data_IF_521969563903
#
_entry.id   IF_521969563903
#
_cell.length_a   1.000
_cell.length_b   1.000
_cell.length_c   1.000
_cell.angle_alpha   90.00
_cell.angle_beta   90.00
_cell.angle_gamma   90.00
#
_symmetry.space_group_name_H-M   'P 1'
#
loop_
_entity.id
_entity.type
_entity.pdbx_description
1 polymer ?
#
# COMPACT_ATOMS: atom_id res chain seq x y z
N UNK A 1 -5.44 -0.07 -14.35
CA UNK A 1 -4.91 0.60 -13.69
C UNK A 1 -3.32 -0.01 -13.36
N UNK A 2 -2.44 0.55 -13.25
CA UNK A 2 -1.38 -0.03 -13.05
C UNK A 2 -0.56 0.62 -12.01
N UNK A 3 -0.28 -0.87 -10.62
CA UNK A 3 0.25 -0.69 -9.84
C UNK A 3 1.91 -1.25 -9.72
N UNK A 4 3.16 -0.42 -9.47
CA UNK A 4 4.40 -0.74 -10.31
C UNK A 4 4.89 -0.32 -8.81
N UNK A 5 6.08 -1.87 -7.78
CA UNK A 5 6.41 -1.65 -7.32
C UNK A 5 8.24 -1.50 -7.75
N UNK A 6 9.02 -0.34 -7.06
CA UNK A 6 10.23 -0.61 -7.73
C UNK A 6 11.28 -1.27 -6.39
N UNK A 7 12.40 -0.66 -6.34
CA UNK A 7 13.14 -1.54 -5.27
C UNK A 7 13.07 -0.18 -3.96
N UNK A 8 12.07 0.31 -3.88
CA UNK A 8 11.52 1.65 -2.86
C UNK A 8 10.65 1.71 -2.71
N UNK A 9 9.67 0.21 -3.00
CA UNK A 9 8.20 0.28 -3.09
C UNK A 9 7.85 1.29 -4.30
N UNK A 10 6.49 1.66 -3.64
CA UNK A 10 5.21 1.62 -5.26
C UNK A 10 5.13 3.56 -4.94
N UNK A 11 5.90 4.38 -6.02
CA UNK A 11 6.12 5.88 -6.33
C UNK A 11 5.08 5.91 -7.92
N UNK A 12 4.51 6.97 -7.45
CA UNK A 12 3.43 7.53 -8.51
C UNK A 12 2.83 8.86 -8.37
N UNK A 13 2.53 9.48 -9.32
CA UNK A 13 1.38 10.96 -9.68
C UNK A 13 0.31 10.80 -8.79
N UNK A 14 0.49 11.54 -7.70
CA UNK A 14 -1.22 11.66 -6.82
C UNK A 14 -2.22 12.00 -7.66
N UNK A 15 -3.08 11.48 -7.79
CA UNK A 15 -4.25 11.46 -8.43
C UNK A 15 -4.33 11.17 -9.68
N UNK A 16 -3.26 10.50 -10.51
CA UNK A 16 -3.08 10.03 -11.70
C UNK A 16 -2.63 8.28 -11.40
N UNK A 17 -1.43 8.33 -11.08
CA UNK A 17 -1.07 6.91 -10.79
C UNK A 17 -1.12 6.39 -9.32
N UNK A 18 -1.48 6.98 -8.33
CA UNK A 18 -1.88 7.01 -7.05
C UNK A 18 -3.11 7.32 -6.66
N UNK A 19 -3.53 6.39 -6.78
CA UNK A 19 -5.68 7.00 -7.04
C UNK A 19 -5.83 6.23 -5.35
N UNK A 20 -7.32 6.87 -4.79
CA UNK A 20 -7.19 5.74 -3.81
C UNK A 20 -8.33 4.55 -3.99
N UNK A 21 -8.41 4.13 -5.25
CA UNK A 21 -9.16 2.87 -6.00
C UNK A 21 -7.43 2.29 -6.03
N UNK A 22 -6.36 2.39 -6.15
CA UNK A 22 -4.84 1.28 -6.55
C UNK A 22 -4.96 1.34 -4.82
N UNK A 23 -4.81 2.84 -4.35
CA UNK A 23 -4.49 2.41 -2.76
C UNK A 23 -4.84 1.43 -2.04
N UNK A 24 -6.49 1.29 -2.17
CA UNK A 24 -6.99 0.40 -1.82
C UNK A 24 -7.02 -1.00 -1.97
N UNK A 25 -6.62 -1.31 -3.14
CA UNK A 25 -6.59 -2.58 -3.78
C UNK A 25 -4.74 -3.09 -3.10
N UNK A 26 -3.83 -2.14 -2.73
CA UNK A 26 -2.78 -2.19 -2.30
C UNK A 26 -2.63 -2.52 -0.92
N UNK A 27 -3.81 -1.90 -0.40
CA UNK A 27 -3.66 -2.02 1.68
C UNK A 27 -4.34 -3.35 2.01
N UNK A 28 -5.34 -4.00 0.62
CA UNK A 28 -6.25 -5.37 0.97
C UNK A 28 -4.92 -6.41 0.63
N UNK A 29 -3.84 -6.12 -0.12
CA UNK A 29 -2.85 -7.02 -0.68
C UNK A 29 -1.83 -7.17 0.63
N UNK A 30 -1.66 -5.84 1.05
CA UNK A 30 -0.67 -5.83 2.04
C UNK A 30 -1.48 -6.86 3.11
N UNK A 31 -2.17 -6.69 3.59
CA UNK A 31 -3.66 -7.51 4.88
C UNK A 31 -3.47 -8.92 4.48
N UNK A 32 -3.28 -9.03 3.43
CA UNK A 32 -3.92 -10.65 2.88
C UNK A 32 -2.66 -11.27 3.11
N UNK A 33 -1.59 -10.76 2.34
CA UNK A 33 -0.19 -11.01 2.99
C UNK A 33 0.47 -11.24 4.61
N UNK A 34 -0.42 -10.44 5.57
CA UNK A 34 0.44 -10.34 6.78
C UNK A 34 -1.07 -11.49 7.11
N UNK A 35 -1.88 -11.66 7.03
CA UNK A 35 -2.91 -13.22 7.46
C UNK A 35 -1.95 -14.47 6.86
N UNK A 36 -1.91 -14.54 5.61
CA UNK A 36 -1.22 -15.65 4.86
C UNK A 36 -0.15 -15.86 6.07
N UNK A 37 0.84 -15.42 6.36
CA UNK A 37 1.80 -15.43 7.38
C UNK A 37 1.55 -15.25 8.69
N UNK A 38 0.34 -15.44 9.05
CA UNK A 38 0.02 -15.69 10.54
C UNK A 38 0.36 -14.54 11.16
N UNK A 39 0.88 -12.65 11.16
CA UNK A 39 1.39 -12.30 11.54
C UNK A 39 0.57 -11.08 12.20
N UNK A 40 -0.87 -11.05 11.86
CA UNK A 40 -2.24 -10.43 12.18
C UNK A 40 -2.24 -9.56 13.51
N UNK A 41 -1.36 -10.24 14.64
CA UNK A 41 -1.45 -9.98 15.98
C UNK A 41 -0.35 -9.02 16.15
N UNK A 42 0.32 -8.81 15.56
CA UNK A 42 1.43 -7.75 15.30
C UNK A 42 0.43 -6.32 15.61
N UNK A 43 -0.02 -6.15 14.96
CA UNK A 43 -0.77 -5.19 13.95
C UNK A 43 0.06 -4.16 12.74
N UNK A 44 -0.54 -3.67 12.45
CA UNK A 44 0.65 -2.66 10.74
C UNK A 44 0.59 -1.30 11.93
N UNK A 45 2.18 -0.71 11.20
CA UNK A 45 2.20 0.62 12.50
C UNK A 45 2.04 1.66 9.88
N UNK A 46 1.33 2.36 10.47
CA UNK A 46 1.20 3.49 9.24
C UNK A 46 1.37 4.98 9.66
N UNK A 47 2.44 5.02 8.88
CA UNK A 47 3.65 6.83 8.70
C UNK A 47 3.11 7.47 7.58
N UNK A 48 3.40 8.13 7.35
CA UNK A 48 2.65 9.46 6.34
C UNK A 48 3.71 10.58 6.33
N UNK A 49 3.92 11.50 5.70
CA UNK A 49 4.55 12.56 5.34
C UNK A 49 3.65 13.70 4.95
N UNK A 50 3.93 14.88 5.00
CA UNK A 50 3.21 16.20 5.04
C UNK A 50 2.44 16.31 3.33
N UNK A 51 2.49 15.38 2.45
CA UNK A 51 2.17 16.15 1.23
C UNK A 51 1.24 15.93 1.16
N UNK A 52 -0.04 16.72 0.16
CA UNK A 52 -1.42 17.40 0.16
C UNK A 52 -1.83 16.82 -0.93
#
# INVERSE_FOLDING_TARGET
MKISFGTDGWRGIIGREFTFDNVKVTAQDITDYVQSRSLNERGIIVGYDTRK
#
